data_IF_148918773684
#
_entry.id   IF_148918773684
#
_cell.length_a   1.000
_cell.length_b   1.000
_cell.length_c   1.000
_cell.angle_alpha   90.00
_cell.angle_beta   90.00
_cell.angle_gamma   90.00
#
_symmetry.space_group_name_H-M   'P 1'
#
loop_
_entity.id
_entity.type
_entity.pdbx_description
1 polymer ?
#
# COMPACT_ATOMS: atom_id res chain seq x y z
N UNK A 1 37.49 -38.56 41.04
CA UNK A 1 37.71 -39.35 40.11
C UNK A 1 38.66 -38.24 39.72
N UNK A 2 40.24 -38.34 39.35
CA UNK A 2 40.76 -37.33 38.57
C UNK A 2 41.46 -37.17 37.14
N UNK A 3 40.28 -36.29 36.64
CA UNK A 3 40.47 -35.75 35.11
C UNK A 3 41.75 -35.75 34.85
N UNK A 4 42.72 -35.94 35.01
CA UNK A 4 44.32 -35.89 34.54
C UNK A 4 44.36 -37.10 33.72
N UNK A 5 43.74 -38.69 34.00
CA UNK A 5 44.12 -39.83 33.19
C UNK A 5 43.05 -40.02 32.20
N UNK A 6 42.02 -39.23 32.16
CA UNK A 6 41.10 -39.53 30.54
C UNK A 6 41.90 -38.81 29.58
N UNK A 7 42.44 -38.02 29.43
CA UNK A 7 43.43 -37.27 28.36
C UNK A 7 44.41 -37.88 28.18
N UNK A 8 45.15 -39.06 28.53
CA UNK A 8 46.48 -40.06 28.34
C UNK A 8 46.21 -40.68 27.87
N UNK A 9 44.76 -41.45 27.50
CA UNK A 9 45.06 -42.53 26.71
C UNK A 9 44.43 -42.25 25.53
N UNK A 10 44.63 -42.96 24.07
CA UNK A 10 44.27 -42.69 22.69
C UNK A 10 42.76 -43.52 22.59
N UNK A 11 41.89 -43.52 24.05
CA UNK A 11 40.63 -44.28 23.97
C UNK A 11 39.88 -42.95 24.26
N UNK A 12 40.80 -41.79 25.36
CA UNK A 12 40.14 -40.94 25.89
C UNK A 12 39.86 -39.80 25.04
N UNK A 13 40.15 -39.40 23.82
CA UNK A 13 40.52 -38.26 22.91
C UNK A 13 38.95 -38.77 22.06
N UNK A 14 38.71 -39.52 21.80
CA UNK A 14 37.55 -40.02 21.13
C UNK A 14 35.71 -38.59 21.44
N UNK A 15 36.37 -38.69 23.17
CA UNK A 15 35.06 -38.19 23.54
C UNK A 15 35.14 -36.49 23.74
N UNK A 16 35.84 -35.54 23.34
CA UNK A 16 36.35 -34.67 23.31
C UNK A 16 35.90 -34.18 22.05
N UNK A 17 36.71 -35.06 21.00
CA UNK A 17 36.30 -34.83 19.57
C UNK A 17 35.05 -34.66 19.31
N UNK A 18 34.19 -35.97 20.17
CA UNK A 18 32.80 -36.15 19.30
C UNK A 18 31.46 -35.55 19.69
N UNK A 19 32.37 -35.04 21.07
CA UNK A 19 31.79 -33.92 21.78
C UNK A 19 31.54 -32.29 20.71
N UNK A 20 32.88 -32.07 20.46
CA UNK A 20 32.84 -30.80 19.55
C UNK A 20 32.23 -31.31 18.17
N UNK A 21 32.16 -32.09 17.22
CA UNK A 21 31.24 -33.03 16.57
C UNK A 21 29.90 -32.52 16.60
N UNK A 22 29.39 -33.07 17.77
CA UNK A 22 27.90 -32.63 17.87
C UNK A 22 27.70 -30.97 18.74
N UNK A 23 28.38 -30.52 19.05
CA UNK A 23 28.12 -28.78 19.13
C UNK A 23 28.35 -28.48 17.95
N UNK A 24 29.04 -28.69 16.95
CA UNK A 24 28.97 -28.16 15.46
C UNK A 24 27.67 -28.55 15.40
N UNK A 25 27.13 -29.98 14.98
CA UNK A 25 25.71 -30.35 14.34
C UNK A 25 24.92 -29.10 14.84
N UNK A 26 24.90 -29.44 16.73
CA UNK A 26 23.64 -28.76 17.14
C UNK A 26 23.81 -26.34 16.52
N UNK A 27 24.97 -26.45 16.33
CA UNK A 27 25.12 -25.09 15.66
C UNK A 27 24.68 -24.74 14.60
N UNK A 28 24.92 -25.51 13.92
CA UNK A 28 24.44 -25.46 12.29
C UNK A 28 22.58 -26.19 12.06
N UNK A 29 21.82 -26.69 13.07
CA UNK A 29 20.90 -26.81 13.06
C UNK A 29 19.95 -26.09 13.92
N UNK A 30 20.62 -24.77 14.98
CA UNK A 30 20.19 -23.86 15.12
C UNK A 30 20.03 -22.41 14.22
N UNK A 31 21.01 -22.14 13.62
CA UNK A 31 21.03 -21.45 12.27
C UNK A 31 19.99 -21.83 11.21
N UNK A 32 19.83 -23.51 10.78
CA UNK A 32 18.90 -23.62 9.86
C UNK A 32 17.34 -23.25 10.47
N UNK A 33 17.08 -23.63 11.55
CA UNK A 33 15.69 -23.29 12.20
C UNK A 33 15.73 -22.07 12.10
N UNK A 34 15.81 -21.15 12.72
CA UNK A 34 15.76 -19.61 13.43
C UNK A 34 16.19 -18.84 12.17
N UNK A 35 16.60 -19.46 10.89
CA UNK A 35 16.65 -18.58 9.99
C UNK A 35 15.56 -19.01 8.81
N UNK A 36 14.99 -20.25 8.97
CA UNK A 36 13.80 -20.85 8.42
C UNK A 36 12.55 -20.28 9.00
N UNK A 37 12.44 -20.18 10.40
CA UNK A 37 11.66 -19.51 10.80
C UNK A 37 11.68 -17.97 10.62
N UNK A 38 12.59 -17.02 10.15
CA UNK A 38 12.51 -15.68 10.37
C UNK A 38 12.41 -15.75 8.55
N UNK A 39 12.68 -16.54 7.75
CA UNK A 39 12.76 -15.62 6.19
C UNK A 39 11.02 -16.77 6.05
N UNK A 40 10.28 -17.78 6.89
CA UNK A 40 9.39 -18.02 6.66
C UNK A 40 7.91 -16.29 7.33
N UNK A 41 8.35 -15.87 8.59
CA UNK A 41 8.14 -14.56 8.71
C UNK A 41 8.37 -13.45 8.05
N UNK A 42 9.32 -12.92 7.20
CA UNK A 42 9.47 -12.36 6.07
C UNK A 42 8.45 -12.19 4.79
N UNK A 43 8.52 -13.43 4.71
CA UNK A 43 7.47 -13.61 3.90
C UNK A 43 6.11 -13.33 3.60
N UNK A 44 5.93 -13.64 5.25
CA UNK A 44 4.30 -12.96 6.09
C UNK A 44 4.39 -11.77 6.07
N UNK A 45 5.19 -11.17 6.45
CA UNK A 45 5.37 -9.62 6.46
C UNK A 45 5.61 -9.20 5.62
N UNK A 46 6.29 -9.55 4.47
CA UNK A 46 5.70 -8.97 2.79
C UNK A 46 4.45 -8.54 2.51
N UNK A 47 3.46 -9.85 2.98
CA UNK A 47 2.09 -10.15 2.58
C UNK A 47 1.45 -9.09 3.29
N UNK A 48 1.88 -8.88 4.21
CA UNK A 48 1.32 -8.18 5.32
C UNK A 48 1.62 -6.87 4.81
N UNK A 49 2.28 -6.23 4.13
CA UNK A 49 3.27 -4.74 3.95
C UNK A 49 2.12 -4.90 2.40
N UNK A 50 1.71 -5.73 1.71
CA UNK A 50 1.29 -5.96 0.07
C UNK A 50 0.10 -5.75 0.05
N UNK A 51 -0.85 -6.70 1.04
CA UNK A 51 -2.21 -5.96 1.62
C UNK A 51 -2.76 -4.52 2.48
N UNK A 52 -1.61 -4.52 3.24
CA UNK A 52 -1.39 -2.60 3.64
C UNK A 52 -1.27 -1.74 2.76
N UNK A 53 -0.78 -1.96 1.41
CA UNK A 53 0.20 -0.68 0.55
C UNK A 53 -1.64 -0.96 -0.46
N UNK A 54 -2.13 -2.11 -0.51
CA UNK A 54 -3.50 -2.13 -1.20
C UNK A 54 -4.37 -1.43 -0.42
N UNK A 55 -4.50 -1.85 0.56
CA UNK A 55 -5.92 -1.20 1.50
C UNK A 55 -5.46 0.57 1.28
N UNK A 56 -4.27 0.77 1.63
CA UNK A 56 -4.02 2.10 1.33
C UNK A 56 -4.41 3.03 -0.17
N UNK A 57 -3.66 2.30 -1.18
CA UNK A 57 -4.27 2.46 -2.23
C UNK A 57 -5.52 2.61 -2.40
N UNK A 58 -6.74 1.65 -2.19
CA UNK A 58 -8.05 1.52 -1.87
C UNK A 58 -8.54 3.31 -1.68
N UNK A 59 -8.20 3.52 -0.76
CA UNK A 59 -8.71 4.54 0.47
C UNK A 59 -8.59 5.63 -0.37
N UNK A 60 -8.24 5.63 -1.88
CA UNK A 60 -8.35 7.08 -2.50
C UNK A 60 -9.73 7.26 -2.67
N UNK A 61 -10.07 9.02 -3.20
CA UNK A 61 -11.07 9.24 -3.95
C UNK A 61 -10.79 9.76 -5.10
N UNK A 62 -11.95 9.19 -6.09
CA UNK A 62 -11.40 9.90 -7.75
C UNK A 62 -12.21 11.16 -8.06
N UNK A 63 -12.13 12.27 -8.59
CA UNK A 63 -12.33 12.91 -8.72
C UNK A 63 -12.00 14.09 -10.37
N UNK A 64 -13.37 14.78 -11.06
CA UNK A 64 -13.34 14.97 -11.80
C UNK A 64 -13.49 16.59 -12.53
N UNK A 65 -12.90 17.65 -12.73
CA UNK A 65 -13.96 18.71 -13.52
C UNK A 65 -14.51 18.17 -15.11
N UNK A 66 -15.47 18.56 -14.73
CA UNK A 66 -16.54 18.47 -15.97
C UNK A 66 -16.80 19.77 -16.50
N UNK A 67 -17.04 20.14 -18.11
CA UNK A 67 -17.50 21.28 -18.61
C UNK A 67 -19.04 20.51 -18.99
N UNK A 68 -19.85 21.14 -18.78
CA UNK A 68 -21.25 20.91 -19.14
C UNK A 68 -21.86 21.61 -20.01
N UNK A 69 -22.35 21.69 -21.19
CA UNK A 69 -23.26 22.28 -21.75
C UNK A 69 -24.47 21.85 -21.53
N UNK A 70 -25.33 23.21 -20.91
CA UNK A 70 -26.52 23.05 -20.03
C UNK A 70 -28.08 22.43 -21.38
N UNK A 71 -27.44 22.91 -22.43
CA UNK A 71 -28.48 22.22 -23.66
C UNK A 71 -29.84 23.36 -23.80
N UNK A 72 -30.91 23.13 -24.01
CA UNK A 72 -32.21 23.98 -24.32
C UNK A 72 -33.11 23.59 -23.33
N UNK A 73 -33.74 24.34 -22.79
CA UNK A 73 -34.96 24.51 -22.73
C UNK A 73 -36.21 25.08 -22.95
N UNK A 74 -37.39 23.77 -22.84
CA UNK A 74 -38.89 24.46 -23.31
C UNK A 74 -39.18 25.80 -23.39
N UNK A 75 -39.38 26.80 -24.85
CA UNK A 75 -39.70 28.19 -24.52
C UNK A 75 -41.42 28.01 -25.61
N UNK A 76 -41.39 29.42 -25.22
CA UNK A 76 -42.58 29.72 -26.49
C UNK A 76 -41.87 30.47 -27.30
N UNK A 77 -41.77 30.03 -28.79
CA UNK A 77 -41.33 30.59 -30.00
C UNK A 77 -42.61 31.24 -30.47
N UNK A 78 -42.36 32.43 -30.83
CA UNK A 78 -43.06 32.81 -31.95
C UNK A 78 -42.97 32.51 -33.76
N UNK A 79 -44.20 31.98 -33.99
CA UNK A 79 -44.50 31.50 -35.28
C UNK A 79 -44.79 32.57 -36.45
N UNK A 80 -44.39 33.82 -36.10
CA UNK A 80 -45.07 34.65 -36.58
C UNK A 80 -46.61 35.54 -37.21
N UNK A 81 -47.43 34.30 -36.28
CA UNK A 81 -49.08 34.85 -37.04
C UNK A 81 -49.94 34.57 -35.59
N UNK A 82 -49.23 35.27 -34.18
CA UNK A 82 -49.92 35.06 -32.93
C UNK A 82 -49.51 34.14 -32.12
N UNK A 83 -49.23 32.83 -32.51
CA UNK A 83 -49.42 31.98 -31.87
C UNK A 83 -47.94 31.31 -31.39
N UNK A 84 -47.95 31.02 -30.51
CA UNK A 84 -46.87 30.12 -29.17
C UNK A 84 -46.67 28.93 -29.97
N UNK A 85 -45.62 28.29 -30.45
CA UNK A 85 -44.92 27.36 -30.87
C UNK A 85 -43.96 26.52 -29.50
N UNK A 86 -44.23 25.60 -28.75
CA UNK A 86 -43.20 25.31 -28.31
C UNK A 86 -41.96 24.76 -28.76
N UNK A 87 -40.84 25.72 -28.67
CA UNK A 87 -39.20 25.62 -29.10
C UNK A 87 -38.26 25.49 -27.93
N UNK A 88 -37.44 24.53 -28.52
CA UNK A 88 -35.83 24.40 -27.68
C UNK A 88 -35.09 25.49 -27.56
N UNK A 89 -35.04 26.57 -26.43
CA UNK A 89 -34.15 27.63 -26.77
C UNK A 89 -32.75 27.00 -25.57
N UNK A 90 -31.92 27.93 -26.16
CA UNK A 90 -30.60 27.65 -25.19
C UNK A 90 -30.60 28.22 -23.72
N UNK A 91 -30.02 27.37 -23.43
CA UNK A 91 -30.20 27.35 -21.36
C UNK A 91 -29.03 28.07 -20.59
N UNK A 92 -28.28 28.51 -22.05
CA UNK A 92 -27.08 29.63 -21.68
C UNK A 92 -25.51 28.64 -21.61
N UNK A 93 -24.52 29.69 -20.94
CA UNK A 93 -23.22 29.31 -20.84
C UNK A 93 -22.93 27.99 -20.80
N UNK A 94 -21.67 27.09 -20.96
CA UNK A 94 -21.31 26.36 -19.94
C UNK A 94 -21.04 25.82 -18.93
N UNK A 95 -21.29 24.98 -18.09
CA UNK A 95 -20.92 25.24 -16.74
C UNK A 95 -19.96 24.10 -16.40
N UNK A 96 -18.85 25.09 -15.39
CA UNK A 96 -18.12 23.79 -14.67
C UNK A 96 -18.45 23.57 -13.28
N UNK A 97 -18.29 21.98 -13.52
CA UNK A 97 -18.51 21.74 -12.20
C UNK A 97 -17.34 20.71 -11.47
N UNK A 98 -16.86 20.64 -10.15
CA UNK A 98 -16.04 19.61 -9.61
C UNK A 98 -16.41 18.59 -8.64
N UNK A 99 -16.32 17.71 -8.49
CA UNK A 99 -16.91 16.55 -7.60
C UNK A 99 -16.23 14.79 -8.29
N UNK A 100 -16.77 14.08 -7.16
CA UNK A 100 -16.28 12.68 -7.04
C UNK A 100 -16.54 11.96 -8.73
N UNK A 101 -15.90 11.57 -9.30
CA UNK A 101 -15.85 10.94 -10.04
C UNK A 101 -17.43 9.95 -10.38
N UNK A 102 -17.56 9.01 -9.17
CA UNK A 102 -18.70 8.22 -9.06
C UNK A 102 -19.85 9.19 -8.78
N UNK A 103 -19.86 9.96 -8.30
CA UNK A 103 -21.16 11.14 -8.29
C UNK A 103 -21.50 11.90 -9.41
N UNK A 104 -20.66 11.96 -10.18
CA UNK A 104 -20.66 13.24 -11.82
C UNK A 104 -20.72 12.23 -12.79
N UNK A 105 -20.20 11.16 -12.87
CA UNK A 105 -19.98 10.30 -13.89
C UNK A 105 -20.70 8.78 -14.06
N UNK A 106 -19.90 8.10 -12.93
CA UNK A 106 -20.61 6.47 -12.39
C UNK A 106 -22.24 6.33 -12.31
N UNK A 107 -22.55 7.97 -11.44
CA UNK A 107 -24.10 7.66 -11.10
C UNK A 107 -25.12 8.74 -12.27
N UNK A 108 -23.95 9.06 -13.13
CA UNK A 108 -24.62 10.41 -14.43
C UNK A 108 -25.41 11.66 -13.43
N UNK A 109 -24.57 11.87 -12.29
CA UNK A 109 -24.81 13.29 -11.68
C UNK A 109 -24.84 14.63 -12.11
N UNK A 110 -23.67 14.83 -13.41
CA UNK A 110 -23.77 15.44 -14.07
C UNK A 110 -25.09 16.22 -14.95
N UNK A 111 -26.34 14.83 -15.22
CA UNK A 111 -27.41 15.08 -15.67
C UNK A 111 -28.49 16.40 -15.30
N UNK A 112 -27.79 16.51 -13.84
CA UNK A 112 -28.78 17.71 -12.63
C UNK A 112 -28.45 18.82 -13.67
N UNK A 113 -27.72 19.51 -14.25
CA UNK A 113 -26.95 20.47 -15.06
C UNK A 113 -27.81 20.47 -16.36
N UNK A 114 -28.22 19.51 -16.70
CA UNK A 114 -29.48 19.67 -18.04
C UNK A 114 -30.65 20.11 -17.56
N UNK A 115 -31.02 21.27 -18.53
CA UNK A 115 -32.71 21.74 -19.14
C UNK A 115 -33.12 20.76 -19.78
N UNK A 116 -34.57 21.13 -19.84
CA UNK A 116 -35.90 20.10 -20.08
C UNK A 116 -35.61 19.81 -21.54
N UNK A 117 -34.81 19.77 -22.44
CA UNK A 117 -34.82 19.45 -23.86
C UNK A 117 -33.51 18.48 -23.86
N UNK A 118 -32.56 18.58 -22.85
CA UNK A 118 -31.61 17.89 -22.59
C UNK A 118 -30.33 18.54 -22.87
N UNK A 119 -28.66 17.90 -22.24
CA UNK A 119 -28.09 18.18 -22.71
C UNK A 119 -27.19 17.79 -24.28
N UNK A 120 -26.39 18.60 -24.73
CA UNK A 120 -26.05 18.10 -26.31
C UNK A 120 -24.63 17.57 -25.74
N UNK A 121 -24.55 16.30 -26.42
CA UNK A 121 -23.26 15.49 -26.51
C UNK A 121 -22.70 15.18 -25.17
N UNK A 122 -23.00 15.06 -24.01
CA UNK A 122 -22.58 14.71 -22.99
C UNK A 122 -21.64 15.58 -22.00
N UNK A 123 -21.03 15.55 -21.03
CA UNK A 123 -20.15 16.46 -20.07
C UNK A 123 -18.78 16.39 -20.57
N UNK A 124 -18.45 17.10 -20.67
CA UNK A 124 -16.66 17.38 -21.04
C UNK A 124 -15.55 16.94 -19.94
N UNK A 125 -15.01 15.70 -20.04
CA UNK A 125 -14.03 16.06 -18.62
C UNK A 125 -12.52 16.80 -18.79
N UNK A 126 -12.66 18.11 -18.19
CA UNK A 126 -11.45 18.80 -18.29
C UNK A 126 -10.09 18.58 -17.48
N UNK A 127 -10.62 17.58 -16.38
CA UNK A 127 -9.62 17.24 -15.34
C UNK A 127 -10.00 16.29 -14.86
N UNK A 128 -8.72 15.15 -13.97
CA UNK A 128 -9.20 13.69 -13.91
C UNK A 128 -8.50 13.62 -13.02
N UNK A 129 -8.16 13.80 -11.46
CA UNK A 129 -6.65 13.12 -10.75
C UNK A 129 -7.83 12.38 -9.53
N UNK A 130 -6.80 12.35 -8.50
CA UNK A 130 -7.66 11.41 -7.25
C UNK A 130 -6.88 12.11 -5.95
N UNK A 131 -7.73 11.54 -5.29
CA UNK A 131 -7.58 12.65 -3.88
C UNK A 131 -7.09 11.26 -2.59
N UNK A 132 -6.19 11.40 -1.72
CA UNK A 132 -5.97 11.19 -0.49
C UNK A 132 -6.54 11.96 0.23
N UNK A 133 -7.72 11.71 1.12
CA UNK A 133 -8.48 12.58 2.31
C UNK A 133 -7.29 12.79 3.19
N UNK A 134 -7.57 14.28 4.20
CA UNK A 134 -6.39 14.60 5.55
C UNK A 134 -5.18 14.29 4.78
N UNK A 135 -4.84 14.86 3.58
CA UNK A 135 -3.54 14.81 3.59
C UNK A 135 -2.67 13.36 3.28
N UNK A 136 -3.79 11.88 3.32
CA UNK A 136 -3.06 10.84 3.13
C UNK A 136 -3.28 10.42 4.57
N UNK A 137 -4.21 10.56 5.33
CA UNK A 137 -4.16 10.42 7.44
C UNK A 137 -4.93 9.21 6.42
N UNK A 138 -5.82 8.68 5.98
CA UNK A 138 -7.22 8.07 5.62
C UNK A 138 -6.54 6.74 5.24
N UNK A 139 -5.53 6.78 4.65
CA UNK A 139 -4.88 5.91 3.70
C UNK A 139 -3.82 4.52 4.85
N UNK A 140 -3.15 5.88 5.62
CA UNK A 140 -2.56 5.35 6.69
C UNK A 140 -3.47 4.43 7.74
N UNK A 141 -4.66 4.74 7.86
CA UNK A 141 -5.29 4.15 8.92
C UNK A 141 -5.95 2.99 7.95
N UNK A 142 -5.93 2.41 7.13
CA UNK A 142 -6.35 1.80 6.03
C UNK A 142 -5.43 0.66 6.22
N UNK A 143 -4.22 1.21 5.79
CA UNK A 143 -2.48 0.36 6.14
C UNK A 143 -2.67 -0.01 7.06
N UNK A 144 -2.72 0.49 8.46
CA UNK A 144 -2.30 0.13 9.48
C UNK A 144 -3.40 -0.82 10.09
N UNK A 145 -4.88 -0.45 9.75
CA UNK A 145 -5.71 -1.64 10.17
C UNK A 145 -6.16 -2.94 9.42
N UNK A 146 -5.52 -3.28 7.89
CA UNK A 146 -5.13 -4.46 7.45
C UNK A 146 -3.88 -4.68 7.59
N UNK A 147 -2.53 -4.48 8.06
CA UNK A 147 -1.37 -4.54 8.61
C UNK A 147 -1.94 -5.14 9.80
N UNK A 148 -2.19 -4.38 11.10
CA UNK A 148 -2.71 -5.65 12.07
C UNK A 148 -3.43 -6.49 12.20
N UNK A 149 -4.84 -6.84 11.28
CA UNK A 149 -5.17 -8.28 11.32
C UNK A 149 -4.09 -9.48 10.68
N UNK A 150 -2.92 -8.88 9.50
CA UNK A 150 -2.38 -9.96 8.81
C UNK A 150 -1.07 -9.89 9.60
N UNK A 151 -0.41 -9.50 10.62
CA UNK A 151 0.25 -9.23 11.59
C UNK A 151 1.35 -11.15 11.75
N UNK A 152 3.06 -11.11 11.50
CA UNK A 152 2.83 -12.62 11.49
C UNK A 152 3.01 -12.86 12.82
N UNK A 153 2.59 -14.14 13.15
CA UNK A 153 2.38 -14.64 14.73
C UNK A 153 3.82 -14.62 15.43
N UNK A 154 4.65 -15.07 14.62
CA UNK A 154 6.28 -14.43 14.94
C UNK A 154 6.89 -13.40 15.54
N UNK A 155 6.07 -12.41 14.24
CA UNK A 155 6.84 -10.73 15.36
C UNK A 155 5.43 -10.37 16.03
N UNK A 156 4.76 -10.93 16.55
CA UNK A 156 3.79 -10.43 17.55
C UNK A 156 4.98 -10.36 19.42
N UNK A 157 4.36 -9.39 19.79
CA UNK A 157 4.97 -9.17 21.18
C UNK A 157 4.84 -10.39 22.28
N UNK A 158 3.80 -11.08 21.85
CA UNK A 158 3.81 -12.05 22.60
C UNK A 158 4.30 -13.78 22.30
N UNK A 159 4.88 -13.89 21.18
CA UNK A 159 5.85 -14.10 20.63
C UNK A 159 7.55 -13.71 21.15
N UNK A 160 7.50 -12.60 21.55
CA UNK A 160 8.76 -11.66 21.82
C UNK A 160 9.29 -11.16 20.72
N UNK A 161 8.45 -11.12 19.59
CA UNK A 161 8.99 -10.26 18.51
C UNK A 161 8.14 -8.96 18.28
N UNK A 162 8.16 -7.93 17.28
CA UNK A 162 7.64 -6.89 17.13
C UNK A 162 7.48 -6.56 15.91
N UNK A 163 6.39 -5.86 15.49
CA UNK A 163 6.45 -5.63 13.97
C UNK A 163 5.29 -4.24 13.57
N UNK A 164 5.62 -3.44 13.34
CA UNK A 164 4.99 -2.07 12.58
C UNK A 164 5.15 -1.82 11.14
N UNK A 165 4.38 -0.86 11.09
CA UNK A 165 4.54 0.12 9.26
C UNK A 165 5.07 1.16 9.72
N UNK A 166 5.48 1.65 7.97
CA UNK A 166 5.62 2.76 8.01
C UNK A 166 4.72 3.72 6.80
N UNK A 167 4.38 4.52 6.59
CA UNK A 167 3.49 5.27 5.88
C UNK A 167 3.79 6.80 5.07
N UNK A 168 4.75 6.59 4.14
CA UNK A 168 4.69 8.68 3.53
C UNK A 168 3.67 8.79 2.87
N UNK A 169 3.05 9.96 3.34
CA UNK A 169 2.05 10.55 2.72
C UNK A 169 2.67 11.99 2.52
N UNK A 170 3.75 12.37 2.10
CA UNK A 170 4.27 13.68 1.62
C UNK A 170 3.61 14.23 0.43
N UNK A 171 3.65 12.82 -0.49
CA UNK A 171 3.08 13.25 -1.55
C UNK A 171 1.94 12.47 -2.01
N UNK A 172 1.22 12.68 -1.42
CA UNK A 172 -0.32 11.41 -1.59
C UNK A 172 -1.46 12.82 -1.56
N UNK A 173 -0.85 14.18 -2.14
CA UNK A 173 -1.71 15.15 -2.35
C UNK A 173 -1.92 15.69 -3.45
N UNK A 174 -3.07 16.13 -3.86
CA UNK A 174 -3.74 16.52 -5.06
C UNK A 174 -2.22 17.64 -6.09
N UNK A 175 -1.60 18.31 -4.73
CA UNK A 175 -0.94 19.83 -5.02
C UNK A 175 0.58 18.72 -5.91
N UNK A 176 0.50 17.32 -5.74
CA UNK A 176 2.08 17.27 -5.87
C UNK A 176 1.97 15.85 -6.69
N UNK A 177 0.66 15.96 -7.59
CA UNK A 177 0.61 15.03 -8.84
C UNK A 177 1.73 15.32 -10.06
N UNK A 178 3.03 16.14 -10.22
CA UNK A 178 4.46 16.22 -10.67
C UNK A 178 5.03 15.33 -10.05
N UNK A 179 4.88 14.56 -8.87
CA UNK A 179 5.85 13.72 -7.63
C UNK A 179 5.52 12.22 -8.54
N UNK A 180 6.64 11.53 -9.04
CA UNK A 180 6.97 10.48 -9.64
C UNK A 180 6.36 9.00 -8.57
N UNK A 181 6.32 9.72 -7.31
CA UNK A 181 6.00 8.52 -6.13
C UNK A 181 3.79 8.93 -6.42
N UNK A 182 3.46 9.59 -6.74
CA UNK A 182 1.75 10.17 -6.98
C UNK A 182 1.47 9.10 -8.40
N UNK A 183 0.50 8.44 -8.03
CA UNK A 183 -0.68 8.23 -7.19
C UNK A 183 -0.49 6.84 -6.11
N UNK A 184 0.64 6.44 -5.94
CA UNK A 184 0.11 5.00 -5.84
C UNK A 184 0.95 5.30 -3.75
N UNK A 185 0.42 4.50 -3.30
CA UNK A 185 0.50 4.32 -1.68
C UNK A 185 2.32 3.30 -1.41
N UNK A 186 3.15 3.90 -0.91
CA UNK A 186 4.16 3.07 -0.18
C UNK A 186 4.06 3.15 1.01
N UNK A 187 4.07 1.39 1.74
CA UNK A 187 4.51 1.10 2.54
C UNK A 187 5.48 0.11 3.04
N UNK A 188 6.09 0.30 4.08
CA UNK A 188 7.60 0.10 4.78
C UNK A 188 7.21 -1.19 5.64
N UNK A 189 6.93 -2.17 5.61
CA UNK A 189 6.69 -2.89 6.97
C UNK A 189 8.00 -3.55 7.85
N UNK A 190 8.26 -3.17 9.19
CA UNK A 190 9.63 -3.47 9.67
C UNK A 190 8.88 -5.17 10.64
N UNK A 191 9.83 -5.67 11.36
CA UNK A 191 9.41 -6.98 12.30
C UNK A 191 10.87 -7.41 12.93
N UNK A 192 10.62 -8.12 14.04
CA UNK A 192 11.73 -8.37 14.42
C UNK A 192 11.33 -9.79 15.37
N UNK A 193 12.32 -11.01 14.93
CA UNK A 193 11.99 -12.23 15.02
C UNK A 193 12.38 -12.92 16.49
N UNK A 194 12.07 -13.17 17.26
CA UNK A 194 13.23 -13.77 18.66
C UNK A 194 13.88 -15.10 17.99
N UNK A 195 15.05 -15.02 18.16
CA UNK A 195 15.57 -16.42 17.82
C UNK A 195 15.55 -17.36 18.93
N UNK A 196 15.47 -18.77 18.92
CA UNK A 196 15.04 -19.88 19.80
C UNK A 196 16.24 -20.79 20.23
N UNK A 197 17.15 -20.93 19.04
CA UNK A 197 18.16 -21.42 19.10
C UNK A 197 19.57 -20.82 19.18
N UNK A 198 19.70 -19.66 18.81
CA UNK A 198 20.80 -18.95 18.06
C UNK A 198 20.98 -18.43 19.67
N UNK A 199 20.44 -17.95 20.36
CA UNK A 199 20.74 -17.43 21.39
C UNK A 199 21.61 -18.50 22.48
N UNK A 200 22.00 -19.73 21.80
CA UNK A 200 23.32 -20.15 22.91
C UNK A 200 24.43 -20.13 22.51
N UNK A 201 24.82 -19.29 21.66
CA UNK A 201 25.97 -18.68 21.08
C UNK A 201 26.54 -17.70 21.77
N UNK A 202 25.81 -16.90 22.60
CA UNK A 202 26.10 -16.17 23.65
C UNK A 202 26.96 -17.38 24.50
N UNK A 203 26.96 -18.54 24.93
CA UNK A 203 27.69 -18.88 25.73
C UNK A 203 29.32 -19.14 24.75
N UNK A 204 29.41 -18.53 23.66
CA UNK A 204 30.73 -18.96 22.79
C UNK A 204 31.29 -17.34 22.58
N UNK A 205 30.47 -16.51 22.36
CA UNK A 205 30.72 -15.39 22.20
C UNK A 205 29.73 -13.90 22.98
N UNK A 206 29.62 -14.09 24.38
CA UNK A 206 28.97 -13.06 25.16
C UNK A 206 28.29 -11.95 24.50
N UNK A 207 29.40 -11.32 23.64
CA UNK A 207 29.14 -9.67 23.06
C UNK A 207 28.55 -9.64 21.76
N UNK A 208 28.44 -11.35 21.14
CA UNK A 208 27.26 -11.40 20.00
C UNK A 208 25.79 -11.18 20.22
N UNK A 209 24.95 -10.51 19.35
CA UNK A 209 23.50 -10.18 19.55
C UNK A 209 22.72 -11.30 18.71
N UNK A 210 22.41 -12.44 19.06
CA UNK A 210 22.29 -13.46 18.10
C UNK A 210 20.69 -13.48 18.53
N UNK A 211 19.93 -12.44 20.01
CA UNK A 211 18.48 -12.70 19.99
C UNK A 211 17.48 -11.90 19.18
N UNK A 212 17.79 -11.45 18.67
CA UNK A 212 16.74 -11.17 17.24
C UNK A 212 17.19 -11.18 15.74
N UNK A 213 16.35 -11.69 15.05
CA UNK A 213 16.36 -11.49 13.44
C UNK A 213 15.43 -9.97 13.15
N UNK A 214 16.08 -9.10 12.32
CA UNK A 214 14.72 -8.29 12.00
C UNK A 214 14.69 -8.29 10.52
N UNK A 215 13.55 -7.76 10.27
CA UNK A 215 13.06 -8.21 8.86
C UNK A 215 12.87 -6.54 8.01
N UNK A 216 12.74 -5.95 7.26
CA UNK A 216 12.32 -4.88 6.52
C UNK A 216 11.79 -5.56 5.28
N UNK A 217 10.50 -4.63 4.70
CA UNK A 217 10.16 -4.80 3.34
C UNK A 217 9.48 -3.97 3.19
N UNK A 218 9.52 -3.66 1.71
CA UNK A 218 8.93 -2.31 0.96
C UNK A 218 8.15 -3.24 0.07
N UNK A 219 6.24 -2.08 -0.13
CA UNK A 219 5.29 -2.62 -0.46
C UNK A 219 4.76 -1.34 -1.38
N UNK A 220 4.31 -1.49 -2.69
CA UNK A 220 3.51 -0.46 -3.62
C UNK A 220 2.15 -0.60 -3.54
N UNK A 221 1.09 -0.20 -2.51
CA UNK A 221 -0.26 -0.03 -3.73
C UNK A 221 -0.27 0.52 -4.65
N UNK A 222 -0.50 -0.03 -5.97
CA UNK A 222 -0.89 0.80 -7.03
C UNK A 222 -1.91 1.67 -7.05
N UNK A 223 -2.39 2.83 -7.59
CA UNK A 223 -3.23 3.55 -8.10
C UNK A 223 -2.94 4.05 -9.39
N UNK A 224 -3.99 4.40 -10.10
CA UNK A 224 -3.63 5.27 -11.46
C UNK A 224 -4.97 5.49 -12.19
N UNK A 225 -4.55 6.75 -13.20
CA UNK A 225 -5.70 6.84 -13.91
C UNK A 225 -5.31 7.98 -14.79
N UNK A 226 -6.12 8.09 -15.81
CA UNK A 226 -6.01 8.61 -16.97
C UNK A 226 -6.30 10.38 -16.92
N UNK A 227 -4.70 10.73 -17.45
CA UNK A 227 -4.69 12.42 -17.42
C UNK A 227 -5.30 12.52 -18.77
N UNK A 228 -6.30 13.56 -18.73
CA UNK A 228 -7.04 14.15 -19.57
C UNK A 228 -6.20 14.63 -20.70
N UNK A 229 -5.32 15.97 -20.26
CA UNK A 229 -4.58 16.96 -21.21
C UNK A 229 -3.80 16.21 -21.69
N UNK A 230 -2.99 15.18 -21.78
CA UNK A 230 -2.05 14.12 -22.54
C UNK A 230 -2.35 13.05 -22.52
N UNK A 231 -3.62 12.49 -22.41
CA UNK A 231 -3.95 11.17 -22.70
C UNK A 231 -3.30 9.69 -21.92
N UNK A 232 -2.43 10.10 -21.65
CA UNK A 232 -1.36 9.05 -21.06
C UNK A 232 -2.17 8.81 -19.10
N UNK A 233 -1.70 7.35 -19.44
CA UNK A 233 -2.08 6.74 -17.90
C UNK A 233 -0.69 7.54 -16.61
N UNK A 234 -1.74 8.01 -15.90
CA UNK A 234 -0.82 8.10 -14.63
C UNK A 234 -0.33 7.35 -13.52
N UNK A 235 0.85 6.74 -13.35
CA UNK A 235 1.05 5.73 -12.45
C UNK A 235 2.63 5.74 -12.12
N UNK A 236 2.63 5.31 -10.57
CA UNK A 236 4.15 5.54 -9.86
C UNK A 236 5.25 4.49 -11.09
N UNK A 237 6.61 4.66 -10.48
CA UNK A 237 7.34 3.70 -11.46
C UNK A 237 7.56 2.10 -10.51
N UNK A 238 7.56 1.21 -11.87
CA UNK A 238 7.53 0.35 -11.73
C UNK A 238 8.36 -0.54 -10.33
N UNK A 239 9.50 -0.06 -10.17
CA UNK A 239 10.75 -0.09 -9.30
C UNK A 239 10.89 0.08 -7.97
N UNK A 240 10.15 0.93 -7.76
CA UNK A 240 10.36 1.92 -6.12
C UNK A 240 10.51 1.24 -4.75
N UNK A 241 9.99 -0.03 -4.95
CA UNK A 241 10.23 -0.97 -3.77
C UNK A 241 10.97 -2.23 -4.10
N UNK A 242 11.49 -1.89 -5.18
CA UNK A 242 12.81 -3.28 -6.04
C UNK A 242 14.38 -2.68 -5.65
N UNK A 243 14.77 -2.78 -4.14
CA UNK A 243 16.09 -2.41 -3.92
C UNK A 243 16.46 -3.83 -2.76
#
# INVERSE_FOLDING_TARGET
MNTKNILKDQKGGILPITAGVIFIFLALVAIVVDYGRYTAAKEKLQTAGDTAALAAAKSVDRYVKLEIDPGSSWDCCDDGDGGCSPCCVDCGDPIIVVGKEADLIDNEGWRRYCCSCGCSGGPKILDRWVDYKNGGSDAVSAAKAVFEINKPSEMEEHAGGSSYISVDTSYLSQNRRNSDLYPSVFVQAHGKVRTLLMDFFKLIDPNADFEYLNASTCSQGRTYYRDVLNGKWQRPPDNHCEE
#
